data_IF_253827562456
#
_entry.id   IF_253827562456
#
_cell.length_a   1.000
_cell.length_b   1.000
_cell.length_c   1.000
_cell.angle_alpha   90.00
_cell.angle_beta   90.00
_cell.angle_gamma   90.00
#
_symmetry.space_group_name_H-M   'P 1'
#
loop_
_entity.id
_entity.type
_entity.pdbx_description
1 polymer ?
#
# COMPACT_ATOMS: atom_id res chain seq x y z
N UNK A 1 17.95 6.11 -8.32
CA UNK A 1 17.59 6.42 -7.22
C UNK A 1 16.67 6.31 -7.03
N UNK A 2 15.85 5.21 -5.38
CA UNK A 2 14.54 4.80 -4.93
C UNK A 2 14.41 4.94 -3.83
N UNK A 3 13.49 6.17 -3.18
CA UNK A 3 13.40 6.82 -2.26
C UNK A 3 12.27 5.36 -1.07
N UNK A 4 13.00 4.83 -0.01
CA UNK A 4 12.04 4.09 0.83
C UNK A 4 11.37 4.89 1.82
N UNK A 5 9.97 4.70 2.10
CA UNK A 5 9.36 4.77 3.16
C UNK A 5 9.27 3.44 3.79
N UNK A 6 8.86 3.27 5.43
CA UNK A 6 8.76 2.13 6.17
C UNK A 6 7.38 2.73 6.90
N UNK A 7 6.42 2.30 7.11
CA UNK A 7 5.05 2.45 8.03
C UNK A 7 4.96 1.34 8.78
N UNK A 8 5.40 1.43 10.22
CA UNK A 8 5.30 0.28 11.32
C UNK A 8 4.37 0.98 12.09
N UNK A 9 4.05 0.04 13.05
CA UNK A 9 2.67 0.05 14.21
C UNK A 9 2.08 -1.20 13.83
N UNK A 10 1.32 -1.40 15.43
CA UNK A 10 0.21 -2.23 15.81
C UNK A 10 -0.70 -2.24 14.96
N UNK A 11 -1.33 -3.75 14.43
CA UNK A 11 -2.66 -4.14 13.92
C UNK A 11 -3.77 -2.98 14.64
N UNK A 12 -4.32 -2.60 13.17
CA UNK A 12 -5.31 -1.36 13.33
C UNK A 12 -5.29 -0.25 13.68
N UNK A 13 -3.63 0.23 14.05
CA UNK A 13 -3.49 1.85 14.08
C UNK A 13 -3.42 2.74 12.91
N UNK A 14 -4.01 2.27 11.64
CA UNK A 14 -3.93 3.01 10.68
C UNK A 14 -2.99 3.11 10.18
N UNK A 15 -2.41 2.10 9.47
CA UNK A 15 -0.93 2.10 8.64
C UNK A 15 -1.65 2.45 7.02
N UNK A 16 -2.89 1.27 6.80
CA UNK A 16 -3.36 1.03 5.71
C UNK A 16 -3.98 2.33 5.01
N UNK A 17 -4.64 3.05 6.32
CA UNK A 17 -5.21 4.30 5.77
C UNK A 17 -4.20 5.23 5.28
N UNK A 18 -3.02 5.45 5.98
CA UNK A 18 -2.14 6.38 5.72
C UNK A 18 -1.52 5.96 4.53
N UNK A 19 -0.57 4.76 4.10
CA UNK A 19 -0.36 4.03 2.91
C UNK A 19 -1.05 4.37 2.30
N UNK A 20 -2.65 4.16 1.95
CA UNK A 20 -3.67 4.51 0.96
C UNK A 20 -3.54 6.07 0.58
N UNK A 21 -3.32 7.20 1.33
CA UNK A 21 -3.14 8.57 1.30
C UNK A 21 -2.47 8.95 0.63
N UNK A 22 -0.72 8.55 0.74
CA UNK A 22 0.08 8.36 0.48
C UNK A 22 0.27 7.91 -1.13
N UNK A 23 -0.52 6.75 -1.25
CA UNK A 23 -0.56 6.05 -2.96
C UNK A 23 -1.06 7.10 -3.50
N UNK A 24 -2.26 8.19 -3.27
CA UNK A 24 -3.34 8.89 -4.30
C UNK A 24 -2.36 9.98 -4.51
N UNK A 25 -1.90 10.23 -3.42
CA UNK A 25 -1.18 11.78 -3.81
C UNK A 25 0.03 12.08 -4.11
N UNK A 26 0.74 10.99 -4.89
CA UNK A 26 1.78 10.76 -5.28
C UNK A 26 1.21 10.29 -6.83
N UNK A 27 0.46 9.36 -6.79
CA UNK A 27 0.11 8.95 -8.15
C UNK A 27 -0.44 10.44 -8.95
N UNK A 28 -1.21 11.08 -8.25
CA UNK A 28 -1.66 12.49 -8.68
C UNK A 28 -0.45 13.45 -8.56
N UNK A 29 0.62 13.07 -8.37
CA UNK A 29 1.99 14.07 -8.51
C UNK A 29 2.41 13.37 -9.88
N UNK A 30 1.74 12.04 -10.65
CA UNK A 30 2.32 11.20 -11.86
C UNK A 30 3.87 10.21 -11.26
N UNK A 31 3.85 10.37 -10.24
CA UNK A 31 4.92 9.93 -9.38
C UNK A 31 4.54 8.01 -9.16
N UNK A 32 4.99 7.34 -9.86
CA UNK A 32 5.47 5.96 -9.98
C UNK A 32 5.54 5.40 -8.36
N UNK A 33 4.83 4.70 -7.53
CA UNK A 33 4.64 4.05 -6.44
C UNK A 33 4.05 2.64 -5.93
N UNK A 34 4.73 1.86 -5.62
CA UNK A 34 4.95 0.15 -5.14
C UNK A 34 4.61 -0.18 -3.71
N UNK A 35 4.14 -0.63 -3.15
CA UNK A 35 3.77 -1.05 -2.04
C UNK A 35 4.70 -2.50 -1.63
N UNK A 36 5.26 -2.78 -0.30
CA UNK A 36 5.35 -4.05 -0.27
C UNK A 36 5.10 -4.29 1.05
N UNK A 37 4.10 -5.49 1.56
CA UNK A 37 3.69 -5.59 2.51
C UNK A 37 4.67 -6.65 3.58
N UNK A 38 4.89 -6.67 4.79
CA UNK A 38 4.87 -8.00 5.71
C UNK A 38 3.59 -8.77 5.99
N UNK A 39 3.12 -9.78 5.13
CA UNK A 39 2.42 -10.50 5.79
C UNK A 39 2.94 -11.96 6.82
N UNK A 40 1.73 -12.05 7.43
CA UNK A 40 1.53 -13.24 8.49
C UNK A 40 1.20 -14.30 8.07
N UNK A 41 0.27 -14.12 6.98
CA UNK A 41 -0.79 -15.31 6.37
C UNK A 41 0.04 -15.25 5.00
N UNK A 42 -1.08 -16.21 4.21
CA UNK A 42 -0.68 -16.27 2.45
C UNK A 42 -1.46 -15.41 2.18
N UNK A 43 -0.89 -14.55 1.09
CA UNK A 43 -1.14 -13.31 0.29
C UNK A 43 -2.13 -14.06 -0.79
N UNK A 44 -3.84 -13.93 -0.26
CA UNK A 44 -4.88 -14.11 -1.38
C UNK A 44 -4.66 -12.75 -1.62
N UNK A 45 -4.72 -12.53 -3.21
CA UNK A 45 -4.41 -11.35 -4.28
C UNK A 45 -5.83 -11.59 -4.68
N UNK A 46 -6.59 -10.26 -4.96
CA UNK A 46 -7.60 -9.92 -5.24
C UNK A 46 -9.17 -10.29 -4.79
N UNK A 47 -8.92 -10.41 -3.19
CA UNK A 47 -9.78 -10.16 -2.28
C UNK A 47 -10.27 -8.74 -1.98
N UNK A 48 -11.59 -8.42 -2.43
CA UNK A 48 -11.82 -7.20 -1.93
C UNK A 48 -11.83 -6.76 -0.39
N UNK A 49 -11.57 -5.74 0.09
CA UNK A 49 -11.05 -5.14 1.31
C UNK A 49 -10.00 -5.58 1.69
N UNK A 50 -9.23 -6.44 1.19
CA UNK A 50 -7.50 -6.66 1.89
C UNK A 50 -6.80 -5.07 1.35
N UNK A 51 -5.70 -5.35 2.18
CA UNK A 51 -4.51 -4.06 2.22
C UNK A 51 -4.14 -4.07 0.62
N UNK A 52 -3.91 -5.36 -0.21
CA UNK A 52 -3.92 -4.87 -1.65
C UNK A 52 -4.45 -4.64 -2.70
N UNK A 53 -5.71 -5.04 -2.25
CA UNK A 53 -6.91 -4.19 -3.35
C UNK A 53 -7.00 -2.87 -2.78
N UNK A 54 -6.74 -2.48 -1.70
CA UNK A 54 -6.90 -1.19 -0.89
C UNK A 54 -5.85 -0.45 -2.28
N UNK A 55 -4.41 -0.81 -1.97
CA UNK A 55 -3.42 0.13 -2.69
C UNK A 55 -3.46 0.10 -3.98
N UNK A 56 -3.85 -1.21 -4.69
CA UNK A 56 -4.13 -1.32 -6.12
C UNK A 56 -5.12 0.24 -6.57
N UNK A 57 -6.34 0.05 -5.98
CA UNK A 57 -7.42 0.73 -5.69
C UNK A 57 -7.10 2.44 -5.63
N UNK A 58 -5.70 2.49 -5.09
CA UNK A 58 -5.54 3.89 -4.62
C UNK A 58 -4.74 4.58 -5.69
N UNK A 59 -4.28 3.56 -6.43
CA UNK A 59 -3.12 3.65 -8.13
C UNK A 59 -1.59 3.39 -7.53
N UNK A 60 -1.67 2.49 -6.55
CA UNK A 60 -0.25 1.69 -6.93
C UNK A 60 0.07 1.07 -7.98
N UNK A 61 1.48 1.44 -8.37
CA UNK A 61 1.78 0.32 -9.70
C UNK A 61 2.29 -1.05 -9.53
N UNK A 62 2.22 -1.82 -8.39
CA UNK A 62 2.58 -2.84 -8.04
C UNK A 62 2.04 -2.74 -6.44
N UNK A 63 1.68 -4.16 -5.87
CA UNK A 63 1.40 -4.18 -4.98
C UNK A 63 1.94 -5.70 -4.66
N UNK A 64 2.58 -6.33 -3.49
CA UNK A 64 2.87 -7.93 -2.62
C UNK A 64 2.46 -7.50 -1.20
#
# INVERSE_FOLDING_TARGET
MVVTLQVIGYKNSGKTTVITAFIRELTRRHISVSVIKHSSHEIELDVAGTDTAQFTAAGAASTV
#
